data_IF_669308408871
#
_entry.id   IF_669308408871
#
_cell.length_a   1.000
_cell.length_b   1.000
_cell.length_c   1.000
_cell.angle_alpha   90.00
_cell.angle_beta   90.00
_cell.angle_gamma   90.00
#
_symmetry.space_group_name_H-M   'P 1'
#
loop_
_entity.id
_entity.type
_entity.pdbx_description
1 polymer ?
#
# COMPACT_ATOMS: atom_id res chain seq x y z
N UNK A 1 -0.14 -10.32 -13.77
CA UNK A 1 -0.18 -8.63 -14.50
C UNK A 1 0.33 -9.01 -15.65
N UNK A 2 -1.33 -9.32 -16.81
CA UNK A 2 -1.31 -9.58 -18.09
C UNK A 2 -1.07 -8.64 -18.97
N UNK A 3 -0.68 -7.09 -18.67
CA UNK A 3 -0.88 -6.20 -19.98
C UNK A 3 0.95 -6.61 -20.45
N UNK A 4 0.55 -6.56 -22.12
CA UNK A 4 1.50 -6.60 -22.80
C UNK A 4 1.40 -5.39 -23.54
N UNK A 5 2.74 -4.46 -23.99
CA UNK A 5 2.71 -3.47 -24.56
C UNK A 5 3.62 -4.11 -26.19
N UNK A 6 3.79 -3.77 -26.89
CA UNK A 6 4.36 -4.04 -28.47
C UNK A 6 4.63 -2.49 -29.25
N UNK A 7 5.73 -2.43 -29.95
CA UNK A 7 6.28 -1.65 -30.87
C UNK A 7 6.09 -2.30 -32.11
N UNK A 8 5.32 -1.23 -33.02
CA UNK A 8 5.33 -1.80 -34.27
C UNK A 8 6.58 -1.38 -35.27
N UNK A 9 7.66 -2.05 -35.50
CA UNK A 9 8.81 -1.85 -36.45
C UNK A 9 8.68 -1.89 -38.13
N UNK A 10 8.25 -1.55 -38.65
CA UNK A 10 8.17 -1.84 -40.10
C UNK A 10 9.81 -2.39 -40.38
N UNK A 11 10.03 -3.35 -41.19
CA UNK A 11 10.72 -3.91 -41.90
C UNK A 11 10.43 -4.60 -43.38
N UNK A 12 11.44 -3.74 -43.90
CA UNK A 12 10.86 -3.74 -45.52
C UNK A 12 12.52 -4.16 -46.18
N UNK A 13 12.79 -4.51 -46.95
CA UNK A 13 14.48 -5.09 -48.30
C UNK A 13 14.00 -3.85 -49.01
N UNK A 14 14.50 -3.24 -49.67
CA UNK A 14 14.20 -2.40 -51.14
C UNK A 14 14.01 -3.70 -52.56
N UNK A 15 12.47 -3.58 -52.62
CA UNK A 15 11.99 -4.20 -54.01
C UNK A 15 11.45 -5.75 -53.08
N UNK A 16 11.01 -5.70 -51.85
CA UNK A 16 10.25 -7.09 -51.17
C UNK A 16 9.33 -6.61 -50.24
N UNK A 17 8.47 -7.54 -50.12
CA UNK A 17 7.25 -7.45 -49.31
C UNK A 17 7.53 -6.22 -47.90
N UNK A 18 6.94 -5.88 -47.59
CA UNK A 18 7.03 -4.76 -46.41
C UNK A 18 6.29 -5.82 -45.15
N UNK A 19 7.04 -6.28 -43.95
CA UNK A 19 6.48 -6.77 -43.11
C UNK A 19 6.98 -6.19 -41.22
N UNK A 20 5.86 -6.37 -40.79
CA UNK A 20 5.66 -5.68 -39.82
C UNK A 20 6.68 -6.55 -38.71
N UNK A 21 6.97 -6.38 -37.74
CA UNK A 21 7.65 -7.18 -36.09
C UNK A 21 7.23 -6.11 -35.21
N UNK A 22 6.50 -6.57 -34.05
CA UNK A 22 6.28 -6.42 -32.43
C UNK A 22 6.85 -6.76 -31.62
N UNK A 23 7.54 -5.60 -31.41
CA UNK A 23 8.66 -5.76 -30.41
C UNK A 23 7.90 -5.88 -28.73
N UNK A 24 7.97 -6.52 -27.99
CA UNK A 24 7.80 -6.26 -26.56
C UNK A 24 8.22 -5.06 -25.75
N UNK A 25 7.50 -4.72 -25.27
CA UNK A 25 8.22 -3.27 -24.41
C UNK A 25 7.84 -3.46 -23.09
N UNK A 26 9.26 -3.50 -21.90
CA UNK A 26 8.25 -3.42 -20.62
C UNK A 26 7.08 -2.19 -20.05
N UNK A 27 6.12 -2.76 -19.27
CA UNK A 27 5.52 -2.24 -19.07
C UNK A 27 5.24 -1.49 -17.10
N UNK A 28 5.34 -0.12 -17.27
CA UNK A 28 5.27 -0.42 -15.84
C UNK A 28 3.62 0.82 -15.80
N UNK A 29 3.16 0.61 -14.31
CA UNK A 29 2.03 1.55 -13.66
C UNK A 29 2.31 2.12 -13.03
N UNK A 30 2.30 3.92 -13.54
CA UNK A 30 2.57 4.45 -12.55
C UNK A 30 1.19 5.72 -12.29
N UNK A 31 1.27 5.55 -11.03
CA UNK A 31 -0.25 6.18 -10.55
C UNK A 31 0.19 7.36 -9.43
N UNK A 32 -0.30 8.45 -9.34
CA UNK A 32 -0.46 9.74 -8.61
C UNK A 32 -0.82 9.69 -7.64
N UNK A 33 -0.65 10.01 -6.32
CA UNK A 33 -1.05 10.16 -5.09
C UNK A 33 -2.33 10.40 -5.08
N UNK A 34 -3.09 11.31 -5.68
CA UNK A 34 -4.98 11.28 -5.61
C UNK A 34 -5.26 10.12 -6.35
N UNK A 35 -4.43 9.57 -7.04
CA UNK A 35 -5.02 8.57 -8.12
C UNK A 35 -4.96 6.92 -7.66
N UNK A 36 -4.03 6.91 -6.73
CA UNK A 36 -4.00 5.90 -5.68
C UNK A 36 -4.64 6.03 -4.61
N UNK A 37 -5.10 7.13 -3.93
CA UNK A 37 -6.22 7.26 -2.91
C UNK A 37 -7.51 6.80 -3.95
N UNK A 38 -7.82 7.21 -4.86
CA UNK A 38 -9.29 6.98 -5.53
C UNK A 38 -9.16 5.13 -6.13
N UNK A 39 -8.33 4.81 -6.81
CA UNK A 39 -7.93 3.33 -6.77
C UNK A 39 -8.14 2.46 -5.44
N UNK A 40 -7.68 2.82 -4.55
CA UNK A 40 -7.92 2.29 -3.27
C UNK A 40 -9.52 2.43 -2.79
N UNK A 41 -10.36 3.27 -2.79
CA UNK A 41 -11.53 3.32 -2.84
C UNK A 41 -12.25 2.20 -3.92
N UNK A 42 -11.74 2.52 -4.97
CA UNK A 42 -12.43 1.43 -6.16
C UNK A 42 -12.45 -0.01 -5.55
N UNK A 43 -11.09 -0.36 -5.21
CA UNK A 43 -10.44 -1.40 -4.40
C UNK A 43 -11.64 -2.40 -3.93
N UNK A 44 -12.53 -1.40 -3.02
CA UNK A 44 -13.32 -1.83 -1.99
C UNK A 44 -14.73 -2.08 -2.81
N UNK A 45 -15.02 -2.05 -4.35
CA UNK A 45 -15.96 -2.31 -5.23
C UNK A 45 -15.68 -3.48 -5.33
N UNK A 46 -14.79 -4.36 -5.23
CA UNK A 46 -14.77 -5.64 -5.95
C UNK A 46 -15.18 -6.55 -4.65
N UNK A 47 -15.21 -6.33 -3.39
CA UNK A 47 -15.39 -7.30 -2.32
C UNK A 47 -16.85 -7.07 -1.89
N UNK A 48 -17.85 -6.35 -2.17
CA UNK A 48 -18.99 -5.82 -1.11
C UNK A 48 -20.00 -6.58 -1.78
N UNK A 49 -20.38 -6.84 -3.57
CA UNK A 49 -21.62 -6.93 -4.22
C UNK A 49 -21.91 -7.99 -4.47
N UNK A 50 -23.59 -8.57 -4.25
CA UNK A 50 -24.10 -9.15 -4.87
C UNK A 50 -23.75 -8.87 -6.30
N UNK A 51 -24.65 -10.24 -7.02
CA UNK A 51 -24.59 -9.66 -8.48
C UNK A 51 -25.76 -8.52 -9.23
N UNK A 52 -26.83 -7.85 -8.11
CA UNK A 52 -27.86 -7.43 -8.23
C UNK A 52 -27.77 -6.05 -8.05
N UNK A 53 -26.85 -5.43 -7.39
CA UNK A 53 -26.71 -3.96 -7.02
C UNK A 53 -26.13 -3.00 -7.70
N UNK A 54 -26.05 -1.70 -8.07
CA UNK A 54 -24.86 -0.76 -8.95
C UNK A 54 -23.76 -0.34 -8.01
N UNK A 55 -22.97 -0.33 -8.86
CA UNK A 55 -21.35 -0.36 -8.18
C UNK A 55 -21.13 0.76 -8.11
N UNK A 56 -21.90 1.37 -7.20
CA UNK A 56 -21.39 2.55 -6.68
C UNK A 56 -21.05 2.30 -5.16
N UNK A 57 -19.66 3.21 -4.94
CA UNK A 57 -18.97 3.25 -3.30
C UNK A 57 -19.13 4.83 -3.25
N UNK A 58 -19.99 5.18 -2.17
CA UNK A 58 -20.49 6.50 -1.61
C UNK A 58 -18.94 6.86 -0.80
N UNK A 59 -18.02 8.14 -0.86
CA UNK A 59 -16.91 8.93 0.37
C UNK A 59 -17.66 8.11 1.32
N UNK A 60 -16.48 7.57 1.66
CA UNK A 60 -16.26 6.86 3.30
C UNK A 60 -16.58 8.03 4.34
N UNK A 61 -17.34 8.03 5.81
CA UNK A 61 -17.07 9.31 6.46
C UNK A 61 -14.86 9.31 6.84
N UNK A 62 -14.96 10.05 7.26
CA UNK A 62 -13.61 10.34 7.57
C UNK A 62 -13.14 9.43 8.85
N UNK A 63 -14.34 9.59 9.96
CA UNK A 63 -13.89 8.87 11.34
C UNK A 63 -13.80 7.07 10.42
N UNK A 64 -14.62 6.35 9.50
CA UNK A 64 -14.88 5.18 9.37
C UNK A 64 -13.22 5.00 8.67
N UNK A 65 -13.21 5.97 7.94
CA UNK A 65 -11.45 5.79 7.55
C UNK A 65 -10.46 5.42 7.90
N UNK A 66 -10.38 6.54 9.32
CA UNK A 66 -9.19 6.40 10.33
C UNK A 66 -9.36 4.74 10.67
N UNK A 67 -10.72 4.39 11.25
CA UNK A 67 -11.02 3.13 12.15
C UNK A 67 -10.67 1.59 10.71
N UNK A 68 -10.95 1.86 9.55
CA UNK A 68 -10.36 0.73 8.72
C UNK A 68 -8.68 1.03 9.09
N UNK A 69 -8.25 2.01 9.19
CA UNK A 69 -6.72 2.29 8.60
C UNK A 69 -6.11 1.65 9.95
N UNK A 70 -6.76 1.65 10.92
CA UNK A 70 -6.45 1.09 12.63
C UNK A 70 -6.50 0.24 12.82
N UNK A 71 -7.99 -0.76 11.79
CA UNK A 71 -7.54 -2.14 11.99
C UNK A 71 -6.45 -2.91 11.25
N UNK A 72 -6.50 -2.03 10.47
CA UNK A 72 -5.51 -2.92 8.93
C UNK A 72 -3.89 -2.78 10.16
N UNK A 73 -3.64 -1.84 10.51
CA UNK A 73 -2.74 -1.17 11.33
C UNK A 73 -2.38 -2.56 12.33
N UNK A 74 -2.94 -2.93 12.96
CA UNK A 74 -3.66 -3.78 13.98
C UNK A 74 -3.56 -4.80 13.56
N UNK A 75 -3.82 -5.22 12.26
CA UNK A 75 -3.25 -6.98 11.59
C UNK A 75 -1.81 -6.95 11.23
N UNK A 76 -1.41 -5.56 10.56
CA UNK A 76 -0.01 -5.88 9.91
C UNK A 76 1.16 -6.39 11.19
N UNK A 77 0.90 -5.42 12.68
CA UNK A 77 1.37 -5.14 13.93
C UNK A 77 1.31 -6.83 14.25
N UNK A 78 0.20 -7.26 14.20
CA UNK A 78 -0.05 -8.80 14.70
C UNK A 78 0.65 -9.91 13.95
N UNK A 79 1.05 -9.92 12.50
CA UNK A 79 1.34 -10.58 11.39
C UNK A 79 3.17 -10.13 11.74
N UNK A 80 3.51 -8.88 11.73
CA UNK A 80 5.32 -8.50 12.58
C UNK A 80 5.10 -9.29 13.84
N UNK A 81 4.88 -9.49 15.08
CA UNK A 81 4.68 -10.30 15.96
C UNK A 81 4.76 -11.54 16.46
N UNK A 82 4.20 -12.16 15.27
CA UNK A 82 3.95 -13.64 14.63
C UNK A 82 5.21 -14.01 13.92
N UNK A 83 5.94 -13.66 13.52
CA UNK A 83 7.33 -13.18 12.79
C UNK A 83 8.21 -13.44 13.84
N UNK A 84 8.30 -12.50 14.40
CA UNK A 84 8.97 -12.13 15.59
C UNK A 84 8.53 -13.37 17.07
N UNK A 85 8.05 -14.33 17.03
CA UNK A 85 7.55 -15.32 17.87
C UNK A 85 8.32 -16.61 17.07
N UNK A 86 8.04 -16.67 15.90
CA UNK A 86 8.22 -17.81 14.89
C UNK A 86 10.29 -17.84 14.89
N UNK A 87 10.96 -16.72 15.28
CA UNK A 87 11.83 -16.89 14.82
C UNK A 87 12.53 -16.80 16.20
N UNK A 88 12.01 -16.58 17.16
CA UNK A 88 12.49 -16.98 18.26
C UNK A 88 12.00 -18.09 18.96
N UNK A 89 11.17 -18.53 18.62
CA UNK A 89 11.26 -20.10 18.67
C UNK A 89 12.47 -21.10 17.66
N UNK A 90 12.85 -20.55 17.17
CA UNK A 90 13.42 -21.24 16.14
C UNK A 90 12.70 -22.02 15.00
N UNK A 91 11.80 -21.55 14.57
CA UNK A 91 10.87 -22.63 13.10
C UNK A 91 11.13 -21.64 12.02
N UNK A 92 11.62 -20.53 11.97
CA UNK A 92 12.28 -20.03 10.77
C UNK A 92 13.41 -19.19 11.40
N UNK A 93 14.80 -19.37 10.09
CA UNK A 93 15.76 -18.79 10.04
C UNK A 93 15.41 -16.86 10.16
N UNK A 94 16.19 -16.28 11.00
CA UNK A 94 16.04 -14.72 11.31
C UNK A 94 17.07 -14.33 9.73
N UNK A 95 16.13 -13.37 9.45
CA UNK A 95 16.24 -12.41 8.21
C UNK A 95 16.97 -10.72 8.84
N UNK A 96 18.36 -10.71 8.74
CA UNK A 96 18.80 -9.59 9.27
C UNK A 96 18.18 -8.12 8.66
N UNK A 97 18.12 -8.17 7.46
CA UNK A 97 17.30 -7.17 6.42
C UNK A 97 16.01 -6.74 7.37
N UNK A 98 15.08 -7.66 7.51
CA UNK A 98 14.15 -7.54 8.20
C UNK A 98 14.31 -6.94 9.73
N UNK A 99 14.97 -7.62 10.25
CA UNK A 99 15.37 -7.54 11.90
C UNK A 99 16.01 -6.13 11.64
N UNK A 100 16.64 -5.23 10.63
CA UNK A 100 17.01 -3.94 10.73
C UNK A 100 15.88 -2.90 10.25
N UNK A 101 15.15 -3.00 9.68
CA UNK A 101 13.66 -2.67 9.39
C UNK A 101 12.78 -2.22 10.57
N UNK A 102 13.03 -3.53 11.29
CA UNK A 102 12.67 -3.39 12.87
C UNK A 102 12.62 -2.82 13.38
N UNK A 103 14.19 -3.04 13.75
CA UNK A 103 15.24 -1.80 14.73
C UNK A 103 14.47 -0.11 14.21
N UNK A 104 14.66 0.24 13.00
CA UNK A 104 14.69 1.79 12.29
C UNK A 104 13.06 1.65 12.46
N UNK A 105 12.39 0.96 12.61
CA UNK A 105 10.90 1.39 13.08
C UNK A 105 10.60 1.76 14.26
N UNK A 106 11.34 1.04 15.24
CA UNK A 106 11.08 1.50 17.22
C UNK A 106 11.98 2.37 16.84
N UNK A 107 13.31 2.79 16.94
CA UNK A 107 13.82 4.24 16.53
C UNK A 107 13.16 5.44 15.91
N UNK A 108 12.11 4.91 14.88
CA UNK A 108 11.70 5.97 14.74
C UNK A 108 10.30 7.11 15.68
N UNK A 109 10.31 6.14 16.70
CA UNK A 109 9.78 6.60 17.71
C UNK A 109 10.53 7.30 19.02
N UNK A 110 10.00 8.69 18.88
CA UNK A 110 10.90 9.56 19.92
C UNK A 110 10.59 9.00 21.61
N UNK A 111 11.88 8.66 22.24
CA UNK A 111 11.74 8.60 23.71
C UNK A 111 10.94 9.94 24.58
N UNK A 112 10.31 9.97 24.84
CA UNK A 112 9.51 11.06 25.94
C UNK A 112 8.72 10.09 26.98
N UNK A 113 9.05 11.46 28.13
CA UNK A 113 8.16 11.04 29.73
C UNK A 113 7.22 11.54 29.80
N UNK A 114 6.63 10.31 30.54
CA UNK A 114 4.88 10.35 30.36
C UNK A 114 4.51 12.18 30.59
N UNK A 115 5.13 13.06 31.42
CA UNK A 115 4.82 14.58 31.96
C UNK A 115 5.23 14.75 30.40
N UNK A 116 5.64 15.12 29.62
CA UNK A 116 6.02 15.80 28.45
C UNK A 116 4.54 15.36 27.32
N UNK A 117 4.62 14.14 27.28
CA UNK A 117 3.04 13.12 26.09
C UNK A 117 2.08 14.26 26.70
N UNK A 118 1.63 14.23 28.30
CA UNK A 118 0.59 14.42 28.20
C UNK A 118 0.00 15.99 28.91
N UNK A 119 1.35 17.04 28.71
CA UNK A 119 0.98 18.31 28.43
C UNK A 119 0.89 18.96 26.39
N UNK A 120 2.27 18.45 26.16
CA UNK A 120 1.63 18.05 24.45
C UNK A 120 0.13 17.44 24.02
N UNK A 121 -0.61 16.69 24.53
CA UNK A 121 -1.34 16.13 23.86
C UNK A 121 -2.75 16.82 24.73
N UNK A 122 -2.84 17.33 26.13
CA UNK A 122 -3.67 18.41 26.38
C UNK A 122 -3.56 19.72 25.73
N UNK A 123 -2.06 20.15 25.36
CA UNK A 123 -2.38 21.49 24.50
C UNK A 123 -2.64 21.40 23.12
N UNK A 124 -2.46 20.43 22.31
CA UNK A 124 -3.59 19.90 20.81
C UNK A 124 -5.02 19.57 20.94
N UNK A 125 -5.35 19.04 22.19
CA UNK A 125 -6.93 18.89 22.39
C UNK A 125 -7.21 20.21 22.30
N UNK A 126 -6.42 20.91 23.58
CA UNK A 126 -7.41 22.49 23.60
C UNK A 126 -7.29 23.19 22.14
N UNK A 127 -5.65 23.50 21.60
CA UNK A 127 -6.11 24.21 20.24
C UNK A 127 -7.23 23.40 19.24
N UNK A 128 -7.25 22.25 19.27
CA UNK A 128 -8.32 21.48 17.91
C UNK A 128 -9.76 21.62 18.48
N UNK A 129 -10.19 22.01 19.55
CA UNK A 129 -11.57 22.45 20.82
C UNK A 129 -11.53 24.00 20.72
N UNK A 130 -10.53 25.09 20.55
CA UNK A 130 -10.55 26.44 20.17
C UNK A 130 -10.93 26.93 19.24
#
# INVERSE_FOLDING_TARGET
>A
MGLKAYVCIQLGVPGGKSGCMFTPIPVEITSYEPETFGLRLLQKTMGVAPPHRPKTVSPMLDLAQISEASTKLQSLLDLILKYVEDVIARKQPPDNAVGRQLLDLIHSVPHMSHEQFTQMFNANIRDLLM
#
